data_IF_377746628667
#
_entry.id   IF_377746628667
#
_cell.length_a   1.000
_cell.length_b   1.000
_cell.length_c   1.000
_cell.angle_alpha   90.00
_cell.angle_beta   90.00
_cell.angle_gamma   90.00
#
_symmetry.space_group_name_H-M   'P 1'
#
loop_
_entity.id
_entity.type
_entity.pdbx_description
1 polymer ?
#
# COMPACT_ATOMS: atom_id res chain seq x y z
N UNK A 1 -3.28 -19.43 10.44
CA UNK A 1 -3.52 -19.06 11.27
C UNK A 1 -4.82 -17.89 10.91
N UNK A 2 -5.92 -18.20 11.66
CA UNK A 2 -7.10 -16.99 11.54
C UNK A 2 -7.41 -16.05 12.32
N UNK A 3 -7.53 -15.50 12.23
CA UNK A 3 -7.97 -14.48 13.33
C UNK A 3 -9.66 -13.36 12.76
N UNK A 4 -10.62 -12.93 14.27
CA UNK A 4 -11.13 -12.68 14.17
C UNK A 4 -12.50 -12.75 12.93
N UNK A 5 -12.54 -14.37 12.60
CA UNK A 5 -12.91 -14.95 11.48
C UNK A 5 -14.87 -15.32 12.13
N UNK A 6 -15.73 -16.09 11.12
CA UNK A 6 -16.62 -16.98 11.67
C UNK A 6 -16.05 -17.82 11.36
N UNK A 7 -16.59 -19.02 12.30
CA UNK A 7 -16.82 -20.84 12.16
C UNK A 7 -18.00 -21.34 11.58
N UNK A 8 -18.13 -21.98 10.33
CA UNK A 8 -19.02 -22.56 9.99
C UNK A 8 -19.27 -24.11 10.88
N UNK A 9 -20.46 -24.06 11.48
CA UNK A 9 -20.26 -25.50 12.92
C UNK A 9 -20.36 -26.61 12.27
N UNK A 10 -20.82 -26.83 10.65
CA UNK A 10 -20.86 -27.61 10.36
C UNK A 10 -20.07 -28.65 9.65
N UNK A 11 -18.97 -28.15 9.37
CA UNK A 11 -17.75 -28.99 8.96
C UNK A 11 -16.52 -28.15 9.60
N UNK A 12 -16.79 -27.12 10.76
CA UNK A 12 -15.52 -26.93 11.30
C UNK A 12 -14.45 -25.46 10.33
N UNK A 13 -15.07 -25.49 9.21
CA UNK A 13 -14.49 -24.12 8.82
C UNK A 13 -14.41 -23.04 8.74
N UNK A 14 -13.41 -22.28 8.43
CA UNK A 14 -13.16 -20.68 8.73
C UNK A 14 -14.16 -19.90 7.53
N UNK A 15 -15.13 -18.63 7.94
CA UNK A 15 -15.66 -18.16 6.53
C UNK A 15 -15.61 -16.78 6.73
N UNK A 16 -15.50 -15.93 5.88
CA UNK A 16 -15.51 -14.37 6.10
C UNK A 16 -16.43 -14.02 4.81
N UNK A 17 -17.08 -12.69 5.08
CA UNK A 17 -17.90 -12.06 3.58
C UNK A 17 -17.42 -11.83 2.86
N UNK A 18 -16.03 -11.75 2.12
CA UNK A 18 -15.32 -12.10 0.86
C UNK A 18 -15.26 -13.11 0.94
N UNK A 19 -15.09 -14.43 1.06
CA UNK A 19 -14.82 -15.32 1.11
C UNK A 19 -15.85 -16.85 0.15
N UNK A 20 -17.35 -16.06 0.94
CA UNK A 20 -18.21 -16.77 0.12
C UNK A 20 -19.09 -15.90 0.25
N UNK A 21 -20.29 -15.67 -0.64
CA UNK A 21 -21.36 -14.87 -0.80
C UNK A 21 -22.72 -15.59 0.33
N UNK A 22 -22.52 -16.58 0.37
CA UNK A 22 -23.52 -17.32 1.40
C UNK A 22 -22.53 -17.99 2.50
N UNK A 23 -23.20 -17.02 3.72
CA UNK A 23 -22.81 -17.26 4.85
C UNK A 23 -23.50 -18.50 5.62
N UNK A 24 -22.61 -19.05 6.26
CA UNK A 24 -22.96 -20.40 7.01
C UNK A 24 -24.24 -20.64 7.64
N UNK A 25 -25.33 -21.36 7.69
CA UNK A 25 -26.71 -21.48 8.27
C UNK A 25 -26.31 -21.79 10.15
N UNK A 26 -25.53 -22.43 10.33
CA UNK A 26 -25.13 -22.87 11.82
C UNK A 26 -23.42 -21.95 11.55
N UNK A 27 -23.44 -21.46 12.41
CA UNK A 27 -22.17 -20.27 12.38
C UNK A 27 -21.79 -20.24 13.68
N UNK A 28 -20.58 -19.46 14.26
CA UNK A 28 -20.45 -19.04 15.09
C UNK A 28 -19.32 -17.52 14.80
N UNK A 29 -20.07 -16.80 15.48
CA UNK A 29 -19.45 -15.29 14.69
C UNK A 29 -18.01 -14.91 15.58
N UNK A 30 -17.22 -13.91 15.01
CA UNK A 30 -16.17 -13.49 15.53
C UNK A 30 -15.85 -13.11 17.27
N UNK A 31 -17.37 -13.02 17.75
CA UNK A 31 -16.70 -12.36 19.22
C UNK A 31 -17.52 -14.12 20.11
N UNK A 32 -17.62 -15.12 19.14
CA UNK A 32 -17.96 -16.14 19.84
C UNK A 32 -19.81 -16.84 19.87
N UNK A 33 -20.80 -16.34 19.20
CA UNK A 33 -21.73 -16.14 19.51
C UNK A 33 -22.25 -17.13 18.77
N UNK A 34 -22.92 -18.04 19.07
CA UNK A 34 -23.93 -19.06 17.99
C UNK A 34 -24.65 -18.25 17.17
N UNK A 35 -25.13 -18.41 16.17
CA UNK A 35 -26.41 -17.86 15.31
C UNK A 35 -26.72 -18.22 14.06
N UNK A 36 -27.63 -18.36 13.57
CA UNK A 36 -28.17 -18.57 12.42
C UNK A 36 -27.59 -17.41 11.00
N UNK A 37 -26.19 -17.62 10.25
CA UNK A 37 -25.55 -17.03 9.76
C UNK A 37 -26.70 -15.39 8.88
N UNK A 38 -27.28 -16.71 7.81
CA UNK A 38 -28.62 -15.76 7.02
C UNK A 38 -29.11 -14.59 7.78
N UNK A 39 -29.73 -15.11 8.63
CA UNK A 39 -30.55 -14.30 10.30
C UNK A 39 -29.80 -13.46 10.68
N UNK A 40 -28.66 -13.53 10.68
CA UNK A 40 -27.57 -12.69 11.72
C UNK A 40 -27.11 -11.52 10.41
N UNK A 41 -26.34 -11.69 9.45
CA UNK A 41 -26.64 -10.53 8.69
C UNK A 41 -27.10 -9.74 7.64
N UNK A 42 -29.09 -10.32 7.75
CA UNK A 42 -29.87 -9.29 7.85
C UNK A 42 -30.01 -8.56 8.35
N UNK A 43 -29.14 -8.40 9.66
CA UNK A 43 -30.15 -7.53 11.16
C UNK A 43 -29.05 -6.37 10.70
N UNK A 44 -29.65 -5.21 11.31
CA UNK A 44 -28.65 -3.62 11.13
C UNK A 44 -28.41 -3.64 12.40
N UNK A 45 -27.23 -3.40 12.73
CA UNK A 45 -26.43 -3.08 14.08
C UNK A 45 -26.93 -1.48 14.50
N UNK A 46 -27.70 -1.47 15.31
CA UNK A 46 -28.19 0.00 15.67
C UNK A 46 -27.04 1.11 16.09
N UNK A 47 -25.47 0.65 16.75
CA UNK A 47 -24.62 1.59 16.70
C UNK A 47 -24.44 2.27 15.10
N UNK A 48 -24.42 1.22 14.20
CA UNK A 48 -23.83 1.76 13.04
C UNK A 48 -24.93 2.09 12.27
N UNK A 49 -25.77 1.74 11.56
CA UNK A 49 -26.91 1.55 10.95
C UNK A 49 -25.95 0.91 9.85
N UNK A 50 -25.72 0.05 9.85
CA UNK A 50 -25.31 -1.25 8.76
C UNK A 50 -25.65 -2.78 9.04
N UNK A 51 -26.04 -3.62 8.04
CA UNK A 51 -25.91 -4.78 8.15
C UNK A 51 -24.57 -5.58 9.12
N UNK A 52 -24.98 -6.32 10.09
CA UNK A 52 -24.11 -7.25 11.08
C UNK A 52 -23.00 -8.22 10.22
N UNK A 53 -21.72 -8.51 10.81
CA UNK A 53 -20.92 -9.33 10.08
C UNK A 53 -20.71 -10.18 10.77
N UNK A 54 -20.50 -11.85 10.50
CA UNK A 54 -20.03 -12.51 11.15
C UNK A 54 -18.57 -12.73 11.21
N UNK A 55 -17.78 -12.07 10.32
CA UNK A 55 -16.48 -11.74 10.63
C UNK A 55 -16.25 -10.24 10.77
N UNK A 56 -15.03 -9.96 11.67
CA UNK A 56 -14.92 -8.70 11.95
C UNK A 56 -14.50 -8.34 10.67
N UNK A 57 -14.33 -7.13 10.00
CA UNK A 57 -13.80 -6.11 9.30
C UNK A 57 -12.26 -6.28 9.02
N UNK A 58 -11.74 -6.74 9.90
CA UNK A 58 -10.04 -6.14 9.81
C UNK A 58 -9.79 -8.00 10.46
N UNK A 59 -10.63 -8.90 9.78
CA UNK A 59 -10.11 -10.29 9.81
C UNK A 59 -9.11 -10.73 9.08
N UNK A 60 -7.95 -12.01 9.40
CA UNK A 60 -6.68 -11.44 8.80
C UNK A 60 -6.60 -13.15 8.90
N UNK A 61 -5.84 -13.51 7.75
CA UNK A 61 -5.26 -14.89 7.57
C UNK A 61 -3.74 -14.99 7.52
N UNK A 62 -3.04 -15.77 8.08
CA UNK A 62 -1.63 -16.29 7.24
C UNK A 62 -1.38 -17.52 7.26
N UNK A 63 -0.85 -18.42 6.26
CA UNK A 63 -0.16 -19.23 5.82
C UNK A 63 1.07 -19.32 6.12
N UNK A 64 1.68 -20.63 6.16
CA UNK A 64 3.24 -20.78 5.55
C UNK A 64 3.71 -20.83 4.64
N UNK A 65 5.10 -20.04 4.51
CA UNK A 65 5.18 -19.50 2.70
C UNK A 65 5.68 -21.10 2.19
N UNK A 66 5.77 -22.48 2.99
CA UNK A 66 6.10 -23.93 2.24
C UNK A 66 4.97 -23.97 1.56
N UNK A 67 3.24 -23.27 1.65
CA UNK A 67 2.28 -23.82 0.93
C UNK A 67 2.49 -23.23 -0.21
N UNK A 68 3.22 -22.05 -0.68
CA UNK A 68 3.33 -21.63 -2.44
C UNK A 68 4.20 -22.76 -3.15
N UNK A 69 3.24 -22.91 -4.05
CA UNK A 69 3.88 -23.72 -4.97
C UNK A 69 4.80 -23.41 -5.64
N UNK A 70 5.42 -21.94 -6.19
CA UNK A 70 6.73 -21.32 -6.62
C UNK A 70 7.50 -21.06 -5.60
N UNK A 71 7.49 -21.38 -4.21
CA UNK A 71 8.85 -21.28 -3.04
C UNK A 71 10.32 -21.19 -4.07
N UNK A 72 10.88 -20.36 -3.49
CA UNK A 72 12.44 -20.41 -3.92
C UNK A 72 13.00 -21.18 -3.21
N UNK A 73 14.22 -22.15 -3.59
CA UNK A 73 14.76 -23.33 -2.85
C UNK A 73 15.65 -22.57 -1.93
N UNK A 74 15.63 -21.04 -1.96
CA UNK A 74 16.77 -20.36 -1.36
C UNK A 74 15.78 -19.75 -0.32
N UNK A 75 14.59 -19.72 -0.21
CA UNK A 75 13.58 -19.28 0.83
C UNK A 75 14.46 -19.72 2.45
N UNK A 76 15.06 -20.87 2.40
CA UNK A 76 15.61 -21.07 4.31
C UNK A 76 16.97 -21.03 3.92
N UNK A 77 17.53 -20.94 3.18
CA UNK A 77 19.07 -20.60 2.69
C UNK A 77 19.41 -20.06 4.18
N UNK A 78 20.54 -20.32 4.93
CA UNK A 78 21.19 -19.69 6.28
C UNK A 78 21.94 -18.57 5.80
N UNK A 79 22.14 -18.41 4.69
CA UNK A 79 23.43 -17.01 3.90
C UNK A 79 22.66 -15.89 3.68
N UNK A 80 21.07 -16.30 3.85
CA UNK A 80 19.96 -15.26 3.36
C UNK A 80 20.16 -15.04 1.60
N UNK A 81 19.59 -14.40 1.48
CA UNK A 81 19.46 -13.83 -0.06
C UNK A 81 19.48 -12.41 -0.07
N UNK A 82 19.84 -11.33 -1.05
CA UNK A 82 20.17 -10.13 -1.53
C UNK A 82 18.78 -9.33 -1.31
N UNK A 83 18.72 -8.33 -1.39
CA UNK A 83 17.25 -7.66 -1.30
C UNK A 83 17.37 -6.49 -2.48
N UNK A 84 16.70 -6.45 -3.53
CA UNK A 84 16.90 -5.90 -4.69
C UNK A 84 15.49 -4.88 -4.99
N UNK A 85 14.94 -4.86 -4.15
CA UNK A 85 13.62 -4.01 -4.22
C UNK A 85 13.13 -3.51 -2.61
N UNK A 86 13.15 -2.63 -2.77
CA UNK A 86 11.77 -2.16 -1.33
C UNK A 86 10.68 -1.32 -2.08
N UNK A 87 9.62 -1.84 -1.02
CA UNK A 87 8.00 -1.46 -1.90
C UNK A 87 7.49 -0.97 -0.85
N UNK A 88 7.38 0.35 -1.09
CA UNK A 88 6.12 0.82 -0.22
C UNK A 88 4.40 1.18 -1.12
N UNK A 89 3.61 1.15 0.15
CA UNK A 89 2.20 1.90 -0.06
C UNK A 89 1.46 2.48 0.45
N UNK A 90 0.39 2.25 0.28
CA UNK A 90 -0.63 3.19 1.01
C UNK A 90 -1.86 3.16 0.32
N UNK A 91 -2.97 3.68 0.61
CA UNK A 91 -4.25 3.36 0.01
C UNK A 91 -4.31 4.84 -0.22
N UNK A 92 -4.46 5.24 -1.72
CA UNK A 92 -4.53 6.53 -2.20
C UNK A 92 -5.90 6.83 -3.29
N UNK A 93 -6.80 7.05 -3.37
CA UNK A 93 -7.74 7.32 -4.41
C UNK A 93 -7.65 8.11 -5.34
N UNK A 94 -6.65 9.06 -5.14
CA UNK A 94 -6.31 10.34 -6.18
C UNK A 94 -4.49 10.05 -5.95
N UNK A 95 -3.71 11.36 -6.92
CA UNK A 95 -2.74 11.66 -6.95
C UNK A 95 -1.73 10.56 -6.55
N UNK A 96 -1.37 9.47 -6.15
CA UNK A 96 -0.37 8.85 -6.12
C UNK A 96 -0.96 7.29 -7.52
N UNK A 97 0.27 7.35 -8.22
CA UNK A 97 -0.06 6.70 -9.30
C UNK A 97 0.29 5.06 -9.09
N UNK A 98 -0.27 4.26 -9.81
CA UNK A 98 -0.09 2.90 -9.88
C UNK A 98 1.01 2.50 -9.53
N UNK A 99 2.24 2.41 -10.08
CA UNK A 99 3.40 2.63 -9.19
C UNK A 99 4.30 3.75 -9.75
N UNK A 100 5.91 3.64 -9.00
CA UNK A 100 6.54 4.49 -9.87
C UNK A 100 7.81 4.20 -8.38
N UNK A 101 9.17 4.69 -9.52
CA UNK A 101 10.23 4.17 -8.49
C UNK A 101 11.32 5.71 -8.47
N UNK A 102 11.72 5.71 -7.30
CA UNK A 102 12.86 6.71 -6.58
C UNK A 102 13.87 7.08 -7.78
N UNK A 103 14.34 8.26 -7.71
CA UNK A 103 15.71 8.61 -8.69
C UNK A 103 16.69 8.21 -7.73
N UNK A 104 16.83 7.84 -6.61
CA UNK A 104 17.71 7.22 -5.82
C UNK A 104 17.38 7.29 -4.26
N UNK A 105 18.60 6.64 -3.50
CA UNK A 105 18.12 6.10 -2.01
C UNK A 105 17.59 7.57 -1.29
N UNK A 106 18.08 8.46 -1.23
CA UNK A 106 17.22 9.54 -0.91
C UNK A 106 16.12 10.55 -0.70
N UNK A 107 15.65 9.84 -1.92
CA UNK A 107 14.81 10.54 -2.77
C UNK A 107 13.58 9.09 -2.54
N UNK A 108 13.94 7.85 -2.38
CA UNK A 108 13.47 6.94 -1.61
C UNK A 108 13.10 6.82 -0.51
N UNK A 109 13.86 7.15 0.18
CA UNK A 109 13.84 7.40 2.09
C UNK A 109 12.46 8.61 2.06
N UNK A 110 13.02 9.53 1.38
CA UNK A 110 11.92 10.71 1.03
C UNK A 110 10.04 9.75 1.10
N UNK A 111 10.22 9.22 -0.40
CA UNK A 111 9.25 8.55 -0.52
C UNK A 111 8.46 8.01 0.52
N UNK A 112 9.27 7.04 1.37
CA UNK A 112 8.86 5.93 2.20
C UNK A 112 8.48 7.07 3.76
N UNK A 113 9.16 8.33 3.55
CA UNK A 113 8.79 8.95 4.88
C UNK A 113 7.38 9.77 4.88
N UNK A 114 6.85 9.90 3.12
CA UNK A 114 5.68 10.33 2.80
C UNK A 114 4.38 9.69 2.81
N UNK A 115 4.94 7.91 2.56
CA UNK A 115 3.74 7.40 3.10
C UNK A 115 2.37 7.88 3.72
N UNK A 116 1.14 7.64 2.83
CA UNK A 116 0.02 8.32 3.70
C UNK A 116 -0.84 7.06 3.23
N UNK A 117 -1.67 7.10 4.28
CA UNK A 117 -3.14 6.27 3.17
C UNK A 117 -4.26 6.52 4.35
N UNK A 118 -5.46 6.57 3.53
CA UNK A 118 -6.87 6.83 3.37
C UNK A 118 -7.38 5.99 4.42
N UNK A 119 -7.99 6.43 5.77
CA UNK A 119 -8.71 5.81 6.25
C UNK A 119 -9.97 5.16 5.39
N UNK A 120 -9.98 3.37 5.99
CA UNK A 120 -11.13 2.55 5.59
C UNK A 120 -12.44 2.88 6.75
N UNK A 121 -13.10 1.66 6.27
CA UNK A 121 -14.61 1.32 7.37
C UNK A 121 -13.87 0.52 8.53
N UNK A 122 -12.89 -0.06 8.48
CA UNK A 122 -12.35 -0.62 9.34
C UNK A 122 -11.61 -0.21 10.62
N UNK A 123 -11.53 1.52 10.20
CA UNK A 123 -10.56 2.24 11.16
C UNK A 123 -11.96 2.84 12.00
N UNK A 124 -11.15 3.42 13.55
CA UNK A 124 -12.25 4.46 14.02
C UNK A 124 -12.15 5.98 13.36
N UNK A 125 -13.54 6.08 13.28
CA UNK A 125 -13.37 7.94 12.44
C UNK A 125 -14.06 7.34 11.31
N UNK A 126 -13.90 8.93 10.39
CA UNK A 126 -14.39 8.91 8.99
C UNK A 126 -13.36 8.34 8.20
N UNK A 127 -14.29 7.82 7.07
CA UNK A 127 -13.71 7.35 5.75
C UNK A 127 -13.17 8.13 4.74
N UNK A 128 -12.16 7.94 3.92
CA UNK A 128 -11.37 8.88 3.24
C UNK A 128 -10.19 9.58 3.57
N UNK A 129 -10.10 9.91 5.36
CA UNK A 129 -9.32 11.11 5.57
C UNK A 129 -7.68 10.12 5.52
N UNK A 130 -7.38 11.08 5.37
CA UNK A 130 -5.65 11.13 5.11
C UNK A 130 -4.80 11.20 5.70
N UNK A 131 -4.28 9.58 6.24
CA UNK A 131 -3.12 9.76 7.59
C UNK A 131 -1.92 9.46 7.38
N UNK A 132 -0.99 10.29 7.69
CA UNK A 132 0.45 10.04 7.65
C UNK A 132 0.42 8.26 8.19
N UNK A 133 1.37 7.61 7.84
CA UNK A 133 2.08 6.74 7.95
C UNK A 133 3.28 6.45 7.83
N UNK A 134 4.51 6.93 7.94
CA UNK A 134 5.53 6.69 7.07
C UNK A 134 6.37 5.51 7.57
N UNK A 135 6.84 4.82 6.37
CA UNK A 135 7.19 3.94 5.85
C UNK A 135 6.24 2.88 6.28
N UNK A 136 4.83 2.73 6.26
CA UNK A 136 3.61 2.16 6.61
C UNK A 136 4.19 2.06 8.40
N UNK A 137 5.14 2.27 9.00
CA UNK A 137 5.37 1.79 10.70
C UNK A 137 5.30 2.36 11.43
N UNK A 138 3.90 3.48 11.13
CA UNK A 138 3.50 4.81 12.46
C UNK A 138 3.68 3.55 13.43
N UNK A 139 2.97 2.95 14.15
CA UNK A 139 2.48 2.27 15.13
C UNK A 139 3.24 1.35 16.02
N UNK A 140 3.99 1.07 14.76
CA UNK A 140 5.82 0.55 15.78
C UNK A 140 6.69 1.10 15.61
N UNK A 141 6.92 2.20 15.27
CA UNK A 141 7.98 3.09 15.64
C UNK A 141 8.05 3.88 16.94
N UNK A 142 8.61 3.03 17.82
CA UNK A 142 8.53 3.94 19.22
C UNK A 142 9.61 4.63 19.90
N UNK A 143 10.46 5.17 18.50
CA UNK A 143 11.26 6.43 18.97
C UNK A 143 10.90 7.53 18.05
N UNK A 144 12.02 8.79 17.74
CA UNK A 144 11.76 9.67 17.10
C UNK A 144 11.59 9.28 15.86
N UNK A 145 10.60 9.34 14.84
CA UNK A 145 11.08 8.90 13.54
C UNK A 145 11.77 9.61 12.52
N UNK A 146 12.16 11.08 12.67
CA UNK A 146 13.31 11.38 12.37
C UNK A 146 14.47 10.52 12.26
N UNK A 147 14.49 10.15 13.31
CA UNK A 147 16.00 9.81 13.66
C UNK A 147 15.80 8.50 12.77
N UNK A 148 14.75 7.62 12.94
CA UNK A 148 14.55 6.36 12.05
C UNK A 148 14.99 6.88 10.29
N UNK A 149 14.84 7.84 9.52
CA UNK A 149 14.94 8.55 8.38
C UNK A 149 16.21 8.66 8.35
N UNK A 150 16.71 9.13 9.24
CA UNK A 150 18.21 9.51 9.24
C UNK A 150 19.27 8.40 8.96
N UNK A 151 18.62 7.54 9.87
CA UNK A 151 19.42 6.05 9.90
C UNK A 151 19.49 5.35 8.47
N UNK A 152 18.35 5.67 7.69
CA UNK A 152 18.42 4.96 6.41
C UNK A 152 18.88 5.91 5.25
N UNK A 153 19.00 7.52 5.85
CA UNK A 153 19.99 7.75 4.89
C UNK A 153 21.67 7.34 5.25
N UNK A 154 21.80 7.30 6.26
CA UNK A 154 23.46 6.27 7.06
C UNK A 154 23.11 5.15 5.93
N UNK A 155 21.86 4.50 6.46
CA UNK A 155 22.23 3.73 5.26
C UNK A 155 22.21 3.32 3.54
N UNK A 156 21.77 4.39 3.33
CA UNK A 156 22.17 4.63 1.85
C UNK A 156 23.72 4.93 1.50
N UNK A 157 24.40 5.85 2.42
CA UNK A 157 25.98 6.13 2.31
C UNK A 157 26.80 4.52 2.53
N UNK A 158 26.53 3.62 3.51
CA UNK A 158 27.30 2.37 3.51
C UNK A 158 27.06 1.39 2.23
N UNK A 159 25.83 1.58 1.74
CA UNK A 159 25.68 0.63 0.86
C UNK A 159 25.90 1.22 -0.42
N UNK A 160 25.84 2.47 -0.55
CA UNK A 160 26.43 2.97 -2.04
C UNK A 160 25.09 2.36 -3.45
N UNK A 161 26.34 1.87 -4.22
CA UNK A 161 25.72 1.16 -5.08
C UNK A 161 24.97 0.00 -4.92
N UNK A 162 25.07 -0.56 -3.69
CA UNK A 162 24.51 -1.59 -3.43
C UNK A 162 22.97 -1.32 -2.74
N UNK A 163 22.83 -0.23 -2.98
CA UNK A 163 21.43 -0.16 -2.03
C UNK A 163 20.36 -0.40 -3.05
N UNK A 164 19.18 -1.41 -2.78
CA UNK A 164 18.26 -1.78 -3.27
C UNK A 164 17.38 -0.28 -3.86
N UNK A 165 16.49 -0.52 -5.44
CA UNK A 165 15.36 0.39 -5.23
C UNK A 165 14.90 0.35 -4.64
N UNK A 166 14.29 1.75 -4.63
CA UNK A 166 12.83 1.73 -3.83
C UNK A 166 11.71 2.46 -4.76
N UNK A 167 10.43 1.76 -4.73
CA UNK A 167 9.12 1.69 -5.18
C UNK A 167 8.14 2.42 -4.44
N UNK A 168 6.91 2.95 -4.89
CA UNK A 168 5.94 2.96 -4.36
C UNK A 168 4.64 2.49 -5.10
N UNK A 169 3.80 2.07 -4.48
CA UNK A 169 2.67 1.31 -5.13
C UNK A 169 1.14 1.39 -4.57
N UNK A 170 0.09 1.77 -5.21
CA UNK A 170 -1.27 2.19 -5.34
C UNK A 170 -2.07 1.26 -5.83
N UNK A 171 -2.53 0.12 -5.18
CA UNK A 171 -3.45 -0.16 -5.93
C UNK A 171 -5.05 0.48 -5.46
N UNK A 172 -5.42 1.30 -5.10
CA UNK A 172 -6.44 2.01 -4.68
C UNK A 172 -7.24 3.38 -5.30
N UNK A 173 -6.50 3.78 -6.29
CA UNK A 173 -6.61 4.11 -6.85
C UNK A 173 -8.25 4.63 -7.89
N UNK A 174 -8.99 5.43 -7.82
CA UNK A 174 -10.51 5.41 -7.78
C UNK A 174 -10.89 6.27 -8.96
N UNK A 175 -11.80 6.49 -10.14
CA UNK A 175 -12.36 7.07 -10.79
C UNK A 175 -13.48 8.06 -10.37
N UNK A 176 -14.18 8.39 -10.15
CA UNK A 176 -14.97 9.61 -10.08
C UNK A 176 -16.37 9.13 -9.37
N UNK A 177 -16.60 8.08 -9.55
CA UNK A 177 -17.79 7.15 -8.84
C UNK A 177 -16.97 6.40 -7.78
N UNK A 178 -16.13 6.65 -7.72
CA UNK A 178 -15.52 6.14 -6.48
C UNK A 178 -15.08 4.67 -6.92
N UNK A 179 -15.12 3.90 -7.91
CA UNK A 179 -14.45 2.44 -8.61
C UNK A 179 -13.16 2.39 -8.62
N UNK A 180 -12.60 1.05 -8.24
CA UNK A 180 -11.02 1.10 -8.00
C UNK A 180 -10.64 0.95 -9.46
N UNK A 181 -9.97 1.64 -10.18
CA UNK A 181 -9.31 1.46 -11.65
C UNK A 181 -8.09 0.68 -11.61
N UNK A 182 -7.89 -0.35 -10.72
CA UNK A 182 -6.63 -1.89 -11.01
C UNK A 182 -7.76 -2.91 -10.10
N UNK A 183 -7.32 -3.54 -11.21
CA UNK A 183 -8.48 -5.24 -10.65
C UNK A 183 -7.81 -5.37 -9.25
N UNK A 184 -6.40 -5.27 -9.13
CA UNK A 184 -6.08 -5.28 -7.56
C UNK A 184 -5.52 -7.47 -7.46
N UNK A 185 -5.15 -7.93 -6.38
CA UNK A 185 -4.93 -8.97 -6.18
C UNK A 185 -4.07 -9.76 -7.07
N UNK A 186 -4.76 -10.39 -7.92
CA UNK A 186 -3.93 -11.47 -8.56
C UNK A 186 -3.17 -10.51 -9.63
N UNK A 187 -3.84 -9.63 -9.99
CA UNK A 187 -2.96 -8.60 -11.04
C UNK A 187 -1.56 -7.85 -10.95
N UNK A 188 -1.49 -7.68 -9.18
CA UNK A 188 -0.41 -7.14 -8.44
C UNK A 188 0.35 -7.66 -9.25
N UNK A 189 0.89 -9.29 -9.33
CA UNK A 189 1.93 -9.35 -10.33
C UNK A 189 1.96 -8.75 -10.87
N UNK A 190 1.59 -8.16 -12.09
CA UNK A 190 1.76 -7.24 -13.29
C UNK A 190 3.01 -5.82 -13.10
N UNK A 191 2.12 -5.75 -12.59
CA UNK A 191 3.35 -4.57 -11.57
C UNK A 191 4.02 -5.42 -10.68
N UNK A 192 4.65 -6.33 -10.29
CA UNK A 192 5.94 -6.22 -9.35
C UNK A 192 6.31 -6.93 -10.58
N UNK A 193 6.26 -7.42 -11.44
CA UNK A 193 6.97 -7.73 -13.05
C UNK A 193 7.95 -6.75 -13.61
N UNK A 194 6.90 -5.94 -13.39
CA UNK A 194 7.22 -4.16 -13.95
C UNK A 194 8.68 -3.71 -13.40
N UNK A 195 8.57 -4.10 -11.40
CA UNK A 195 9.18 -3.82 -10.49
C UNK A 195 10.85 -4.79 -10.70
N UNK A 196 10.81 -6.28 -10.96
CA UNK A 196 11.69 -6.82 -11.52
C UNK A 196 12.41 -6.33 -12.34
N UNK A 197 12.01 -6.53 -13.17
CA UNK A 197 13.20 -6.13 -14.54
C UNK A 197 13.46 -4.78 -14.70
N UNK A 198 12.68 -3.97 -13.55
CA UNK A 198 13.80 -2.71 -12.95
C UNK A 198 15.07 -2.76 -12.87
N UNK A 199 14.57 -3.76 -11.92
CA UNK A 199 16.16 -4.46 -10.65
C UNK A 199 16.86 -4.99 -12.05
N UNK A 200 16.28 -5.45 -12.54
CA UNK A 200 17.19 -6.51 -13.53
C UNK A 200 17.94 -5.67 -14.74
N UNK A 201 17.44 -4.50 -15.10
CA UNK A 201 17.59 -3.35 -15.85
C UNK A 201 17.65 -3.42 -17.77
N UNK A 202 16.32 -4.64 -17.12
CA UNK A 202 15.74 -4.66 -18.91
C UNK A 202 14.73 -4.33 -19.44
N UNK A 203 14.09 -3.19 -18.57
CA UNK A 203 13.39 -2.34 -18.99
C UNK A 203 13.58 -1.25 -18.85
N UNK A 204 13.35 -0.07 -19.63
CA UNK A 204 13.49 1.45 -19.52
C UNK A 204 12.21 2.34 -18.42
N UNK A 205 11.76 3.15 -18.04
CA UNK A 205 11.18 4.12 -17.41
C UNK A 205 11.28 5.35 -18.19
N UNK A 206 9.50 6.02 -17.69
CA UNK A 206 9.20 7.14 -18.28
C UNK A 206 9.85 8.43 -16.70
N UNK A 207 10.75 8.90 -16.93
CA UNK A 207 10.92 10.21 -15.93
C UNK A 207 9.71 11.02 -16.11
N UNK A 208 9.55 11.70 -14.49
CA UNK A 208 8.79 12.71 -14.23
C UNK A 208 9.03 13.67 -13.67
N UNK A 209 8.07 14.15 -12.55
CA UNK A 209 8.84 15.00 -11.58
C UNK A 209 9.07 14.76 -9.97
N UNK A 210 8.29 13.55 -10.02
CA UNK A 210 8.09 12.26 -8.86
C UNK A 210 8.55 11.19 -8.90
N UNK A 211 9.48 10.63 -9.91
CA UNK A 211 10.21 9.86 -9.67
C UNK A 211 10.01 9.33 -11.44
N UNK A 212 9.98 7.52 -11.53
CA UNK A 212 10.30 6.48 -13.10
C UNK A 212 9.14 6.15 -12.81
N UNK A 213 8.22 5.83 -13.67
CA UNK A 213 6.94 5.44 -14.19
C UNK A 213 7.55 4.55 -15.06
N UNK A 214 6.14 3.47 -15.07
CA UNK A 214 6.24 2.11 -16.70
C UNK A 214 6.18 3.27 -17.33
N UNK A 215 6.34 3.05 -18.51
CA UNK A 215 5.99 3.07 -20.34
C UNK A 215 4.44 1.90 -20.27
N UNK A 216 3.33 2.43 -20.82
CA UNK A 216 2.49 1.91 -20.88
C UNK A 216 2.81 0.34 -20.94
N UNK A 217 3.73 -0.14 -22.54
CA UNK A 217 3.57 -0.89 -23.15
C UNK A 217 4.41 -2.00 -22.19
N UNK A 218 5.09 -1.53 -21.01
CA UNK A 218 5.97 -2.03 -20.29
C UNK A 218 5.21 -3.28 -18.87
N UNK A 219 3.83 -2.74 -19.08
CA UNK A 219 3.41 -3.80 -18.30
C UNK A 219 2.16 -4.67 -19.30
N UNK A 220 2.40 -5.63 -18.69
CA UNK A 220 1.30 -6.37 -19.07
C UNK A 220 -0.25 -6.91 -18.98
N UNK A 221 -1.00 -6.32 -19.39
CA UNK A 221 -1.99 -6.50 -19.60
C UNK A 221 -3.32 -7.37 -20.33
N UNK A 222 -2.48 -8.38 -20.71
CA UNK A 222 -3.12 -9.55 -21.59
C UNK A 222 -4.45 -10.27 -20.28
N UNK A 223 -5.41 -9.94 -20.82
CA UNK A 223 -6.76 -10.58 -20.62
C UNK A 223 -7.04 -10.21 -19.20
N UNK A 224 -6.94 -8.84 -19.07
CA UNK A 224 -6.99 -7.76 -18.80
C UNK A 224 -7.88 -6.49 -18.96
N UNK A 225 -7.25 -6.29 -20.77
CA UNK A 225 -7.64 -5.09 -21.60
C UNK A 225 -9.31 -4.75 -21.26
N UNK A 226 -10.08 -4.90 -21.39
CA UNK A 226 -11.28 -4.85 -21.01
C UNK A 226 -11.73 -3.63 -19.98
N UNK A 227 -11.42 -4.19 -18.63
CA UNK A 227 -10.87 -3.35 -17.41
C UNK A 227 -9.80 -2.61 -17.28
N UNK A 228 -8.67 -3.02 -17.99
CA UNK A 228 -7.91 -1.38 -18.05
C UNK A 228 -7.29 -1.22 -20.00
N UNK A 229 -8.40 -0.30 -19.94
CA UNK A 229 -7.97 0.48 -20.83
C UNK A 229 -7.48 1.38 -21.28
N UNK A 230 -6.94 1.94 -22.23
CA UNK A 230 -5.64 2.77 -22.66
C UNK A 230 -6.50 4.26 -21.87
N UNK A 231 -7.33 4.25 -21.20
CA UNK A 231 -7.88 5.61 -20.80
C UNK A 231 -7.54 5.53 -19.85
N UNK A 232 -7.90 4.46 -18.88
CA UNK A 232 -8.08 3.59 -17.49
C UNK A 232 -6.22 3.89 -17.36
N UNK A 233 -5.77 3.03 -17.79
CA UNK A 233 -3.90 3.18 -17.74
C UNK A 233 -3.70 4.42 -17.56
N UNK A 234 -4.13 5.45 -18.30
CA UNK A 234 -3.88 6.77 -18.76
C UNK A 234 -3.72 7.48 -17.19
N UNK A 235 -5.07 7.32 -16.80
CA UNK A 235 -5.41 7.48 -15.31
C UNK A 235 -4.82 6.95 -13.93
N UNK A 236 -4.39 5.74 -14.15
CA UNK A 236 -3.67 4.64 -13.44
C UNK A 236 -2.10 5.57 -13.50
N UNK A 237 -1.31 6.09 -14.02
CA UNK A 237 -0.25 5.87 -14.68
C UNK A 237 0.11 7.91 -14.51
N UNK A 238 -1.11 8.67 -14.10
CA UNK A 238 -1.18 10.30 -14.57
C UNK A 238 -0.06 10.76 -13.10
N UNK A 239 0.66 11.73 -13.32
CA UNK A 239 0.82 12.97 -12.53
C UNK A 239 0.20 14.04 -12.66
N UNK A 240 -0.44 14.31 -11.80
CA UNK A 240 -1.23 15.62 -11.88
C UNK A 240 -0.64 16.86 -11.08
N UNK A 241 -0.26 17.79 -11.31
CA UNK A 241 0.72 18.98 -11.17
C UNK A 241 0.22 19.37 -9.89
N UNK A 242 -0.93 19.52 -10.48
CA UNK A 242 -1.88 20.85 -8.75
C UNK A 242 -2.06 19.63 -7.76
N UNK A 243 -2.61 18.51 -8.04
CA UNK A 243 -2.78 17.37 -7.15
C UNK A 243 -1.29 17.01 -6.18
N UNK A 244 -0.25 16.98 -6.61
CA UNK A 244 1.33 17.00 -6.46
C UNK A 244 1.57 18.21 -5.32
N UNK A 245 1.83 19.05 -6.24
CA UNK A 245 1.66 20.65 -5.59
C UNK A 245 1.01 20.65 -4.12
N UNK A 246 -0.06 20.47 -3.63
CA UNK A 246 -0.88 20.10 -2.63
C UNK A 246 -0.41 18.90 -1.53
N UNK A 247 0.13 17.89 -2.24
CA UNK A 247 0.74 16.64 -1.02
C UNK A 247 2.18 17.02 -0.65
N UNK A 248 2.58 17.68 -1.56
CA UNK A 248 4.00 18.89 -1.17
C UNK A 248 3.65 19.25 0.13
N UNK A 249 2.90 20.53 -0.09
CA UNK A 249 2.69 21.59 0.71
C UNK A 249 2.27 20.66 2.19
N UNK A 250 1.23 19.59 2.63
CA UNK A 250 1.22 18.83 3.26
C UNK A 250 2.30 18.23 4.02
N UNK A 251 3.17 17.08 3.07
CA UNK A 251 4.25 16.88 3.78
C UNK A 251 5.32 18.18 4.46
N UNK A 252 4.95 18.95 4.01
CA UNK A 252 6.06 20.25 4.36
C UNK A 252 5.48 20.31 5.89
N UNK A 253 4.15 20.95 5.58
CA UNK A 253 3.40 20.83 7.08
C UNK A 253 3.63 19.92 8.62
N UNK A 254 3.70 18.37 7.82
CA UNK A 254 3.82 17.37 8.54
C UNK A 254 5.16 17.24 8.56
N UNK A 255 6.27 17.71 8.26
CA UNK A 255 7.51 17.78 8.89
C UNK A 255 7.88 18.78 10.13
N UNK A 256 7.42 20.23 9.35
CA UNK A 256 7.36 21.10 9.95
C UNK A 256 6.78 21.31 11.71
N UNK A 257 5.19 21.02 11.50
CA UNK A 257 4.14 21.22 12.43
C UNK A 257 4.19 19.92 12.80
N UNK A 258 3.73 18.85 12.62
CA UNK A 258 3.00 17.65 13.68
C UNK A 258 4.34 16.71 13.73
N UNK A 259 5.70 16.46 12.97
CA UNK A 259 7.32 15.85 13.97
C UNK A 259 7.40 17.13 14.55
N UNK A 260 7.68 18.49 14.40
CA UNK A 260 8.52 18.83 15.26
C UNK A 260 7.36 19.12 16.51
N UNK A 261 5.99 19.33 16.82
CA UNK A 261 5.61 19.10 18.00
C UNK A 261 5.95 18.30 18.56
N UNK A 262 6.56 17.22 18.42
CA UNK A 262 6.77 16.24 19.04
C UNK A 262 7.77 16.05 19.43
N UNK A 263 8.81 16.87 19.05
CA UNK A 263 10.60 16.99 19.46
C UNK A 263 11.35 16.27 18.76
N UNK A 264 10.51 16.03 17.73
CA UNK A 264 11.22 15.32 16.71
C UNK A 264 11.77 16.40 15.17
N UNK A 265 13.18 15.68 14.65
CA UNK A 265 13.81 16.49 13.59
C UNK A 265 13.87 16.13 12.62
N UNK A 266 13.27 16.45 11.50
CA UNK A 266 13.72 16.26 10.23
C UNK A 266 14.58 16.26 9.23
N UNK A 267 15.66 15.05 8.62
CA UNK A 267 17.04 15.60 7.98
C UNK A 267 16.90 16.43 7.24
N UNK A 268 17.52 17.49 6.33
CA UNK A 268 17.78 18.00 5.58
C UNK A 268 17.50 17.58 4.48
N UNK A 269 17.96 16.72 4.19
CA UNK A 269 18.17 16.12 2.77
C UNK A 269 16.61 15.67 2.71
N UNK A 270 15.14 15.41 3.35
CA UNK A 270 14.54 15.40 2.94
C UNK A 270 13.48 16.15 3.07
N UNK A 271 13.90 17.65 3.55
CA UNK A 271 13.32 18.80 3.20
C UNK A 271 13.97 19.16 1.78
N UNK A 272 15.30 18.92 1.27
CA UNK A 272 15.85 18.56 0.11
C UNK A 272 14.95 18.39 -1.09
N UNK A 273 14.58 16.82 -0.50
CA UNK A 273 13.80 16.07 -1.88
C UNK A 273 12.40 16.79 -1.69
N UNK A 274 11.56 17.37 -1.02
CA UNK A 274 10.40 18.21 -1.11
C UNK A 274 10.43 19.33 -2.47
N UNK A 275 11.78 20.23 -2.17
CA UNK A 275 12.38 21.28 -2.75
C UNK A 275 12.91 21.09 -4.74
N UNK A 276 13.26 19.71 -4.08
CA UNK A 276 13.55 19.31 -5.71
C UNK A 276 12.22 19.08 -6.78
N UNK A 277 11.44 18.14 -5.76
CA UNK A 277 10.13 17.95 -6.07
C UNK A 277 9.29 19.01 -6.63
N UNK A 278 8.87 19.90 -6.09
CA UNK A 278 8.53 21.45 -6.13
C UNK A 278 9.06 21.77 -7.57
N UNK A 279 10.06 22.16 -7.25
CA UNK A 279 11.26 22.46 -8.75
C UNK A 279 11.14 21.77 -9.65
N UNK A 280 10.57 20.60 -9.84
CA UNK A 280 10.64 19.98 -11.44
C UNK A 280 8.91 19.97 -11.18
N UNK A 281 7.63 19.82 -10.52
CA UNK A 281 6.73 20.37 -10.72
C UNK A 281 6.26 21.79 -11.35
N UNK A 282 7.32 22.71 -11.30
CA UNK A 282 7.28 23.98 -11.64
C UNK A 282 7.67 24.18 -13.24
N UNK A 283 8.51 23.21 -13.72
CA UNK A 283 8.85 23.37 -14.75
C UNK A 283 7.48 22.49 -16.33
#
# INVERSE_FOLDING_TARGET
IFTNVALNNADNTVWWEKLDKNPPVDATEWKGAKVNGPEFVAEVDEKTGKNKTLAHPNSRFTAPAENCPCISPEFNNPAGVPISAIIFGGRRASTTPLVYQSFDWTHGTYMGSAVSSETTAAATGAVGVLRHDPMAMKPFIGYNVGDYWAHWLEMGKILGDKAPKIFNVNWFKQDEEGNFLWPGFGDNMRVLDWIIKRCEGTVDAVETAIGYLPKKEDLNLTGIEDEVTPAVLDKLLAVDTDLWKKEIAEMRRYYTEDIAAKGGKVPAELMDELDKIEARLNK
#
